data_IF_107249606100
#
_entry.id   IF_107249606100
#
_cell.length_a   1.000
_cell.length_b   1.000
_cell.length_c   1.000
_cell.angle_alpha   90.00
_cell.angle_beta   90.00
_cell.angle_gamma   90.00
#
_symmetry.space_group_name_H-M   'P 1'
#
loop_
_entity.id
_entity.type
_entity.pdbx_description
1 polymer ?
#
# COMPACT_ATOMS: atom_id res chain seq x y z
N UNK A 1 -29.88 48.69 21.49
CA UNK A 1 -30.11 47.28 21.93
C UNK A 1 -29.00 46.54 20.93
N UNK A 2 -27.91 45.99 21.16
CA UNK A 2 -26.49 44.83 20.98
C UNK A 2 -25.73 45.92 20.30
N UNK A 3 -24.13 46.46 21.09
CA UNK A 3 -23.70 45.55 22.23
C UNK A 3 -22.29 44.85 21.13
N UNK A 4 -21.59 45.59 21.48
CA UNK A 4 -19.70 45.20 21.17
C UNK A 4 -19.46 43.95 21.52
N UNK A 5 -18.14 43.28 20.50
CA UNK A 5 -18.26 41.63 20.99
C UNK A 5 -16.72 41.79 22.10
N UNK A 6 -17.11 41.01 22.88
CA UNK A 6 -16.13 40.70 23.78
C UNK A 6 -14.65 40.13 23.88
N UNK A 7 -13.73 40.43 24.71
CA UNK A 7 -12.69 40.12 24.55
C UNK A 7 -12.49 38.59 24.46
N UNK A 8 -11.08 38.38 23.93
CA UNK A 8 -10.44 36.82 24.13
C UNK A 8 -10.43 36.54 25.77
N UNK A 9 -10.76 35.36 26.44
CA UNK A 9 -9.87 34.92 28.32
C UNK A 9 -9.48 33.64 27.49
N UNK A 10 -8.46 33.86 28.01
CA UNK A 10 -7.66 32.07 28.24
C UNK A 10 -8.48 31.14 28.83
N UNK A 11 -8.85 30.19 28.59
CA UNK A 11 -9.26 29.27 29.32
C UNK A 11 -8.60 27.95 28.54
N UNK A 12 -7.36 27.07 28.67
CA UNK A 12 -7.80 25.26 28.88
C UNK A 12 -8.24 24.92 29.45
N UNK A 13 -9.28 23.65 28.65
CA UNK A 13 -9.83 22.68 29.66
C UNK A 13 -8.96 21.68 28.79
N UNK A 14 -8.34 21.27 30.12
CA UNK A 14 -7.93 19.93 30.93
C UNK A 14 -8.65 18.74 30.11
N UNK A 15 -8.40 18.01 29.38
CA UNK A 15 -9.27 16.74 28.98
C UNK A 15 -8.20 15.38 30.24
N UNK A 16 -9.50 15.45 30.77
CA UNK A 16 -8.88 14.39 32.14
C UNK A 16 -9.03 12.75 31.38
N UNK A 17 -7.63 12.46 31.41
CA UNK A 17 -7.86 10.63 31.16
C UNK A 17 -8.59 9.82 31.75
N UNK A 18 -9.34 9.18 31.43
CA UNK A 18 -10.05 8.05 32.17
C UNK A 18 -9.72 6.93 31.58
N UNK A 19 -9.41 5.88 32.31
CA UNK A 19 -8.96 4.67 32.17
C UNK A 19 -7.80 3.73 31.16
N UNK A 20 -6.80 4.36 32.22
CA UNK A 20 -5.84 3.20 32.10
C UNK A 20 -5.96 1.63 32.57
N UNK A 21 -5.80 0.97 31.47
CA UNK A 21 -6.19 -0.50 32.27
C UNK A 21 -6.05 -1.46 31.01
N UNK A 22 -6.48 -1.15 29.85
CA UNK A 22 -6.58 -2.01 28.15
C UNK A 22 -4.97 -1.56 27.83
N UNK A 23 -4.30 -0.36 27.85
CA UNK A 23 -3.17 -0.40 27.03
C UNK A 23 -1.88 -1.18 27.87
N UNK A 24 -2.10 -1.41 28.95
CA UNK A 24 -0.82 -2.05 29.84
C UNK A 24 -1.36 -3.56 30.11
N UNK A 25 -2.17 -3.91 29.94
CA UNK A 25 -2.23 -5.44 29.30
C UNK A 25 -1.88 -5.82 28.03
N UNK A 26 -2.03 -5.08 27.21
CA UNK A 26 -1.34 -5.35 26.19
C UNK A 26 0.10 -5.57 26.05
N UNK A 27 0.90 -4.19 26.64
CA UNK A 27 2.41 -3.66 26.89
C UNK A 27 2.74 -5.37 27.93
N UNK A 28 2.42 -5.97 28.84
CA UNK A 28 2.61 -7.71 29.08
C UNK A 28 2.48 -8.51 28.58
N UNK A 29 1.58 -9.09 27.51
CA UNK A 29 1.32 -9.85 26.72
C UNK A 29 2.59 -9.57 25.61
N UNK A 30 3.11 -8.78 25.23
CA UNK A 30 4.68 -8.38 24.11
C UNK A 30 5.36 -8.79 24.72
N UNK A 31 5.81 -8.47 26.25
CA UNK A 31 6.83 -8.39 27.19
C UNK A 31 6.99 -10.41 26.73
N UNK A 32 6.04 -10.88 27.42
CA UNK A 32 6.19 -12.18 27.93
C UNK A 32 5.95 -13.28 26.56
N UNK A 33 5.76 -12.47 25.11
CA UNK A 33 6.09 -13.30 23.83
C UNK A 33 7.80 -13.18 23.35
N UNK A 34 8.11 -12.07 23.72
CA UNK A 34 10.04 -11.51 23.56
C UNK A 34 10.80 -12.46 24.90
N UNK A 35 10.34 -13.13 25.81
CA UNK A 35 11.14 -13.75 26.54
C UNK A 35 11.13 -15.26 26.14
N UNK A 36 10.81 -15.71 24.83
CA UNK A 36 10.49 -17.27 24.80
C UNK A 36 11.29 -17.44 23.15
N UNK A 37 12.03 -16.35 23.07
CA UNK A 37 12.96 -17.08 21.96
C UNK A 37 14.50 -16.88 22.35
N UNK A 38 15.20 -17.83 22.83
CA UNK A 38 16.79 -18.34 23.08
C UNK A 38 16.77 -19.93 23.29
N UNK A 39 17.01 -20.36 22.41
CA UNK A 39 17.42 -21.64 22.24
C UNK A 39 17.51 -22.63 21.01
N UNK A 40 18.35 -22.21 19.85
CA UNK A 40 18.36 -23.46 18.82
C UNK A 40 19.43 -24.72 18.99
N UNK A 41 18.67 -25.97 19.05
CA UNK A 41 19.83 -27.05 19.04
C UNK A 41 20.67 -26.89 17.68
N UNK A 42 21.63 -27.84 17.83
CA UNK A 42 22.55 -27.66 16.38
C UNK A 42 22.32 -28.86 15.21
N UNK A 43 22.50 -28.68 13.88
CA UNK A 43 22.47 -29.57 13.46
C UNK A 43 21.48 -30.29 12.58
N UNK A 44 21.22 -29.70 11.00
CA UNK A 44 20.97 -30.69 10.21
C UNK A 44 21.31 -30.40 8.80
N UNK A 45 22.00 -31.17 7.99
CA UNK A 45 22.46 -30.45 6.92
C UNK A 45 21.78 -30.10 5.30
N UNK A 46 22.19 -29.34 4.74
CA UNK A 46 21.17 -28.22 4.16
C UNK A 46 20.86 -28.88 2.57
N UNK A 47 19.90 -29.20 2.72
CA UNK A 47 18.96 -30.55 1.28
C UNK A 47 19.20 -29.14 -0.07
N UNK A 48 20.35 -29.73 -0.53
CA UNK A 48 20.22 -28.67 -1.62
C UNK A 48 19.23 -28.32 -2.79
N UNK A 49 18.81 -27.09 -3.02
CA UNK A 49 17.77 -26.85 -3.54
C UNK A 49 18.25 -26.92 -5.13
N UNK A 50 17.41 -27.89 -5.79
CA UNK A 50 17.83 -28.33 -7.58
C UNK A 50 16.94 -27.09 -8.08
N UNK A 51 18.06 -26.13 -9.01
CA UNK A 51 17.00 -25.60 -9.23
C UNK A 51 16.60 -26.01 -10.66
N UNK A 52 15.62 -25.61 -11.66
CA UNK A 52 14.64 -26.31 -12.58
C UNK A 52 15.75 -25.61 -14.01
N UNK A 53 15.92 -26.18 -15.03
CA UNK A 53 16.99 -25.25 -16.10
C UNK A 53 15.43 -25.15 -16.97
N UNK A 54 15.60 -23.12 -17.43
CA UNK A 54 14.49 -22.56 -17.74
C UNK A 54 15.18 -22.67 -19.39
N UNK A 55 14.21 -24.08 -19.94
CA UNK A 55 14.62 -23.58 -21.38
C UNK A 55 13.24 -22.35 -22.00
N UNK A 56 13.74 -21.18 -22.61
CA UNK A 56 12.90 -20.11 -22.90
C UNK A 56 12.49 -21.21 -24.77
N UNK A 57 11.84 -21.57 -25.67
CA UNK A 57 11.65 -21.97 -26.63
C UNK A 57 11.17 -20.43 -27.20
N UNK A 58 11.44 -19.70 -28.65
CA UNK A 58 11.04 -18.51 -29.03
C UNK A 58 9.58 -19.00 -29.60
N UNK A 59 8.54 -17.96 -29.85
CA UNK A 59 7.16 -18.27 -29.65
C UNK A 59 6.75 -18.34 -31.54
N UNK A 60 5.91 -19.59 -31.66
CA UNK A 60 4.91 -19.26 -33.33
C UNK A 60 3.71 -18.75 -33.24
N UNK A 61 4.02 -17.13 -33.46
CA UNK A 61 2.56 -16.24 -34.09
C UNK A 61 1.09 -16.80 -33.25
N UNK A 62 0.98 -17.45 -32.20
CA UNK A 62 -0.31 -17.38 -31.86
C UNK A 62 -0.80 -16.86 -30.23
N UNK A 63 -0.43 -15.03 -30.75
CA UNK A 63 -0.62 -14.58 -29.56
C UNK A 63 -1.52 -14.19 -28.61
N UNK A 64 -2.46 -14.62 -27.78
CA UNK A 64 -3.77 -14.98 -26.99
C UNK A 64 -3.19 -15.40 -25.89
N UNK A 65 -2.52 -16.58 -25.38
CA UNK A 65 -2.21 -17.16 -24.15
C UNK A 65 -1.11 -17.40 -23.71
N UNK A 66 -0.49 -17.04 -22.72
CA UNK A 66 1.01 -17.81 -21.95
C UNK A 66 0.43 -19.31 -21.46
N UNK A 67 0.09 -19.96 -22.02
CA UNK A 67 0.80 -21.21 -21.04
C UNK A 67 1.97 -21.48 -21.17
N UNK A 68 2.21 -21.12 -19.74
CA UNK A 68 3.75 -21.61 -18.87
C UNK A 68 3.34 -22.83 -18.60
N UNK A 69 4.41 -23.48 -18.69
CA UNK A 69 3.71 -25.62 -18.79
C UNK A 69 5.05 -25.65 -17.55
N UNK A 70 4.91 -25.48 -16.44
CA UNK A 70 5.72 -26.03 -15.63
C UNK A 70 5.55 -27.50 -15.21
N UNK A 71 6.86 -27.88 -15.58
CA UNK A 71 6.91 -29.38 -15.08
C UNK A 71 7.23 -29.74 -13.85
N UNK A 72 6.74 -29.33 -12.53
CA UNK A 72 7.34 -30.10 -11.79
C UNK A 72 6.75 -31.50 -11.26
N UNK A 73 8.06 -32.42 -11.22
CA UNK A 73 7.92 -33.80 -10.94
C UNK A 73 7.29 -34.19 -9.66
N UNK A 74 5.84 -34.54 -9.58
CA UNK A 74 5.41 -34.75 -8.04
C UNK A 74 4.56 -34.10 -7.72
N UNK A 75 2.99 -34.17 -7.98
CA UNK A 75 2.23 -33.84 -6.93
C UNK A 75 0.78 -33.07 -7.97
N UNK A 76 -0.25 -33.53 -7.35
CA UNK A 76 -1.52 -32.97 -8.20
C UNK A 76 -1.68 -31.62 -8.24
N UNK A 77 -0.62 -30.92 -8.54
CA UNK A 77 -1.01 -29.05 -8.50
C UNK A 77 -1.89 -29.00 -9.43
N UNK A 78 -3.19 -28.37 -9.46
CA UNK A 78 -3.77 -27.99 -10.97
C UNK A 78 -3.29 -27.06 -11.73
N UNK A 79 -3.40 -27.39 -12.93
CA UNK A 79 -2.36 -26.15 -13.76
C UNK A 79 -2.97 -25.06 -13.79
N UNK A 80 -2.32 -24.05 -13.32
CA UNK A 80 -2.94 -22.33 -13.04
C UNK A 80 -2.98 -21.73 -14.94
N UNK A 81 -4.16 -21.21 -14.98
CA UNK A 81 -4.27 -20.55 -15.92
C UNK A 81 -4.07 -18.99 -15.39
N UNK A 82 -3.53 -18.10 -16.35
CA UNK A 82 -3.16 -16.79 -16.24
C UNK A 82 -3.87 -16.20 -17.75
N UNK A 83 -4.60 -15.36 -17.11
CA UNK A 83 -5.83 -14.60 -18.26
C UNK A 83 -5.42 -13.03 -18.01
N UNK A 84 -5.03 -12.45 -19.00
CA UNK A 84 -5.13 -10.71 -19.16
C UNK A 84 -6.12 -10.04 -18.55
N UNK A 85 -6.45 -8.99 -17.64
CA UNK A 85 -7.40 -8.13 -17.53
C UNK A 85 -7.71 -6.57 -18.44
N UNK A 86 -8.79 -7.02 -18.73
CA UNK A 86 -8.82 -5.39 -19.72
C UNK A 86 -9.02 -4.54 -18.61
N UNK A 87 -8.74 -3.28 -19.18
CA UNK A 87 -8.98 -1.86 -18.83
C UNK A 87 -9.82 -1.46 -17.57
N UNK A 88 -11.00 -2.12 -18.00
CA UNK A 88 -12.25 -1.88 -17.24
C UNK A 88 -12.26 -2.79 -16.00
N UNK A 89 -11.92 -3.82 -16.00
CA UNK A 89 -11.72 -4.77 -14.91
C UNK A 89 -10.83 -4.25 -14.08
N UNK A 90 -9.47 -3.93 -14.24
CA UNK A 90 -8.80 -3.14 -13.67
C UNK A 90 -8.75 -1.94 -12.89
N UNK A 91 -9.67 -1.14 -13.30
CA UNK A 91 -10.28 0.27 -12.99
C UNK A 91 -11.66 0.02 -11.96
N UNK A 92 -12.12 -1.27 -11.82
CA UNK A 92 -12.81 -1.53 -11.02
C UNK A 92 -12.28 -2.25 -9.68
N UNK A 93 -11.08 -2.64 -9.62
CA UNK A 93 -10.55 -3.28 -8.86
C UNK A 93 -9.61 -2.19 -8.11
N UNK A 94 -9.10 -1.23 -8.81
CA UNK A 94 -8.47 0.19 -8.00
C UNK A 94 -9.81 0.51 -7.60
N UNK A 95 -11.21 0.86 -7.57
CA UNK A 95 -11.73 2.08 -7.13
C UNK A 95 -12.14 1.22 -5.95
N UNK A 96 -12.64 -0.25 -5.64
CA UNK A 96 -12.76 -0.49 -4.61
C UNK A 96 -11.25 -1.38 -3.80
N UNK A 97 -10.18 -0.81 -3.99
CA UNK A 97 -8.72 -0.64 -3.38
C UNK A 97 -8.67 0.63 -2.43
N UNK A 98 -8.52 0.21 -0.80
CA UNK A 98 -7.83 0.64 -0.04
C UNK A 98 -6.57 0.82 0.14
N UNK A 99 -5.61 -0.14 0.24
CA UNK A 99 -4.06 -0.39 -0.16
C UNK A 99 -3.43 -0.85 -1.07
N UNK A 100 -2.67 -0.17 -1.14
CA UNK A 100 -1.40 -0.50 -2.51
C UNK A 100 -0.22 -0.30 -2.13
N UNK A 101 0.91 -0.92 -3.21
CA UNK A 101 2.19 -0.62 -3.07
C UNK A 101 2.52 0.06 -4.13
N UNK A 102 2.97 1.87 -3.36
CA UNK A 102 3.72 2.37 -3.73
C UNK A 102 5.20 2.35 -4.44
N UNK A 103 5.55 2.18 -6.00
CA UNK A 103 6.34 2.35 -6.27
C UNK A 103 7.07 3.60 -6.75
N UNK A 104 8.69 3.79 -6.25
CA UNK A 104 8.99 5.28 -7.17
C UNK A 104 10.57 4.72 -7.03
N UNK A 105 11.22 5.62 -7.77
CA UNK A 105 12.74 5.51 -8.37
C UNK A 105 13.33 6.62 -8.20
N UNK A 106 14.97 7.31 -7.86
CA UNK A 106 16.02 7.91 -8.24
C UNK A 106 17.20 7.21 -8.43
N UNK A 107 17.88 7.19 -9.28
CA UNK A 107 19.36 7.30 -9.44
C UNK A 107 18.97 5.62 -10.22
N UNK A 108 18.45 5.00 -10.81
CA UNK A 108 17.59 3.79 -11.02
C UNK A 108 17.57 2.63 -10.02
N UNK A 109 17.75 3.38 -8.79
CA UNK A 109 17.23 3.00 -7.24
C UNK A 109 15.73 2.54 -7.09
N UNK A 110 15.19 1.76 -7.23
CA UNK A 110 13.65 1.09 -6.45
C UNK A 110 13.18 1.80 -5.45
N UNK A 111 12.43 2.16 -4.77
CA UNK A 111 12.01 2.22 -3.63
C UNK A 111 10.17 2.17 -3.33
N UNK A 112 10.06 0.96 -2.63
CA UNK A 112 8.70 0.52 -2.74
C UNK A 112 8.08 0.46 -1.38
N UNK A 113 6.66 1.18 -0.99
CA UNK A 113 6.07 1.30 0.56
C UNK A 113 4.62 1.02 0.19
N UNK A 114 4.13 0.70 1.51
CA UNK A 114 2.77 0.48 1.57
C UNK A 114 1.55 1.93 1.88
N UNK A 115 0.78 2.41 1.18
CA UNK A 115 0.31 3.52 1.19
C UNK A 115 -1.40 3.14 0.86
N UNK A 116 -2.05 3.83 1.83
CA UNK A 116 -3.81 3.85 1.77
C UNK A 116 -3.66 4.44 0.60
N UNK A 117 -4.98 4.07 -0.57
CA UNK A 117 -5.32 5.20 -1.27
C UNK A 117 -6.73 5.03 -1.30
N UNK A 118 -7.21 6.07 -2.24
CA UNK A 118 -8.69 6.04 -3.01
C UNK A 118 -8.62 6.47 -4.46
N UNK A 119 -9.34 5.72 -5.36
CA UNK A 119 -9.11 5.71 -6.54
C UNK A 119 -10.76 6.44 -7.18
N UNK A 120 -9.97 7.70 -7.79
CA UNK A 120 -11.50 8.11 -8.62
C UNK A 120 -10.79 9.10 -9.98
N UNK A 121 -11.91 8.92 -11.03
CA UNK A 121 -11.52 9.45 -12.23
C UNK A 121 -10.27 9.75 -12.76
N UNK A 122 -9.43 8.49 -12.67
CA UNK A 122 -8.20 8.29 -12.75
C UNK A 122 -6.98 9.28 -12.17
N UNK A 123 -7.50 9.21 -10.78
CA UNK A 123 -6.50 9.83 -10.02
C UNK A 123 -6.46 8.71 -8.69
N UNK A 124 -5.63 8.67 -8.10
CA UNK A 124 -5.00 7.81 -6.84
C UNK A 124 -4.54 9.16 -6.29
N UNK A 125 -5.74 9.27 -5.03
CA UNK A 125 -5.42 9.81 -4.22
C UNK A 125 -4.66 9.20 -2.66
N UNK A 126 -3.85 10.24 -2.11
CA UNK A 126 -2.93 9.36 -1.32
C UNK A 126 -2.55 10.48 0.06
N UNK A 127 -2.86 10.43 1.31
CA UNK A 127 -2.51 10.74 2.07
C UNK A 127 -1.00 10.45 3.06
N UNK A 128 -0.18 11.41 3.16
CA UNK A 128 1.02 10.49 3.76
C UNK A 128 2.11 12.09 4.71
N UNK A 129 3.10 12.05 4.92
CA UNK A 129 4.04 12.82 5.99
C UNK A 129 5.35 13.20 4.71
N UNK A 130 5.99 13.77 4.89
CA UNK A 130 7.32 14.19 4.17
C UNK A 130 8.31 13.27 4.92
N UNK A 131 9.14 12.63 3.36
CA UNK A 131 9.84 11.37 3.76
C UNK A 131 10.39 10.82 2.53
N UNK A 132 11.48 9.90 2.34
CA UNK A 132 12.03 9.55 1.21
C UNK A 132 10.98 9.34 -0.10
N UNK A 133 10.37 8.87 0.24
CA UNK A 133 9.04 8.49 -1.14
C UNK A 133 8.88 10.07 -1.81
N UNK A 134 8.15 10.92 -1.19
CA UNK A 134 8.04 12.34 -1.23
C UNK A 134 8.95 12.97 -1.91
N UNK A 135 10.19 13.34 -1.64
CA UNK A 135 11.98 13.55 -1.52
C UNK A 135 12.14 12.94 -3.00
N UNK A 136 11.93 11.61 -3.84
CA UNK A 136 12.38 11.29 -5.03
C UNK A 136 11.07 11.08 -5.59
N UNK A 137 9.44 11.15 -5.45
CA UNK A 137 8.52 11.47 -6.14
C UNK A 137 8.52 13.29 -6.44
N UNK A 138 9.46 14.40 -5.76
CA UNK A 138 9.47 15.52 -6.38
C UNK A 138 10.68 15.78 -7.65
N UNK A 139 11.88 14.73 -7.27
CA UNK A 139 12.69 14.72 -8.52
C UNK A 139 12.33 13.69 -9.80
N UNK A 140 11.90 12.73 -9.57
CA UNK A 140 11.51 12.11 -10.38
C UNK A 140 9.56 11.56 -10.20
N UNK A 141 8.55 12.24 -10.62
CA UNK A 141 7.23 12.27 -10.76
C UNK A 141 7.04 10.86 -11.12
N UNK A 142 7.33 9.90 -12.11
CA UNK A 142 7.18 8.53 -12.56
C UNK A 142 7.08 7.40 -11.62
N UNK A 143 5.82 7.19 -11.41
CA UNK A 143 5.61 6.15 -10.24
C UNK A 143 4.79 5.18 -10.56
N UNK A 144 4.62 3.85 -10.49
CA UNK A 144 3.76 3.00 -10.58
C UNK A 144 3.10 2.30 -8.78
N UNK A 145 1.70 1.96 -9.23
CA UNK A 145 0.81 1.58 -7.70
C UNK A 145 0.54 -0.01 -8.06
N UNK A 146 0.76 -0.61 -7.45
CA UNK A 146 0.92 -2.07 -7.52
C UNK A 146 -0.39 -2.75 -6.27
N UNK A 147 -1.41 -3.45 -6.73
CA UNK A 147 -2.54 -3.69 -5.95
C UNK A 147 -2.41 -5.27 -6.20
N UNK A 148 -2.93 -5.97 -5.43
CA UNK A 148 -3.22 -7.78 -5.37
C UNK A 148 -4.16 -8.01 -4.79
N UNK A 149 -4.55 -8.95 -4.84
CA UNK A 149 -5.71 -9.62 -4.40
C UNK A 149 -5.52 -11.46 -4.50
N UNK A 150 -4.82 -11.85 -3.10
CA UNK A 150 -4.20 -12.84 -3.27
C UNK A 150 -5.37 -13.98 -2.10
N UNK A 151 -5.66 -15.04 -2.77
CA UNK A 151 -6.77 -16.25 -2.22
C UNK A 151 -6.12 -17.18 -2.25
N UNK A 152 -5.28 -17.83 -3.26
CA UNK A 152 -4.48 -18.88 -2.94
C UNK A 152 -2.85 -18.53 -4.02
N UNK A 153 -2.45 -19.62 -3.97
CA UNK A 153 -1.32 -20.10 -5.31
C UNK A 153 -1.92 -19.72 -6.68
N UNK A 154 -2.84 -20.43 -7.05
CA UNK A 154 -3.54 -20.46 -8.02
C UNK A 154 -4.43 -19.47 -8.62
N UNK A 155 -5.21 -19.07 -7.17
CA UNK A 155 -6.71 -17.84 -7.47
C UNK A 155 -5.91 -16.08 -6.77
N UNK A 156 -5.59 -15.58 -7.99
CA UNK A 156 -4.98 -13.84 -7.44
C UNK A 156 -5.12 -13.15 -8.44
N UNK A 157 -5.55 -11.99 -8.82
CA UNK A 157 -5.51 -10.72 -9.31
C UNK A 157 -4.45 -9.66 -8.72
N UNK A 158 -3.41 -9.23 -10.23
CA UNK A 158 -2.31 -8.36 -9.77
C UNK A 158 -3.02 -7.40 -11.07
N UNK A 159 -2.86 -5.78 -10.23
CA UNK A 159 -3.05 -4.80 -11.09
C UNK A 159 -2.12 -4.17 -11.00
N UNK A 160 -1.30 -3.26 -11.71
CA UNK A 160 -0.40 -1.93 -11.78
C UNK A 160 -1.28 -1.08 -12.93
N UNK A 161 -1.29 0.42 -11.73
CA UNK A 161 -1.54 1.28 -12.57
C UNK A 161 0.06 2.40 -12.80
N UNK A 162 0.48 2.64 -13.46
CA UNK A 162 1.54 3.47 -13.98
C UNK A 162 0.97 5.35 -13.89
N UNK A 163 1.57 5.96 -13.53
CA UNK A 163 1.22 7.55 -13.38
C UNK A 163 2.68 8.42 -13.09
N UNK A 164 1.83 9.53 -12.68
CA UNK A 164 2.73 10.59 -12.33
C UNK A 164 1.84 11.55 -11.36
N UNK A 165 3.13 11.35 -10.15
CA UNK A 165 3.09 12.18 -8.50
C UNK A 165 2.70 13.43 -9.29
N UNK A 166 1.48 14.31 -8.52
CA UNK A 166 1.44 15.70 -8.69
C UNK A 166 1.01 16.07 -6.60
N UNK A 167 1.90 16.75 -6.24
CA UNK A 167 1.83 17.00 -4.80
C UNK A 167 0.16 18.34 -5.04
N UNK A 168 -0.24 18.36 -3.65
CA UNK A 168 -1.46 19.02 -3.27
C UNK A 168 -1.26 19.92 -2.40
N UNK A 169 -0.77 21.53 -3.08
CA UNK A 169 -0.03 22.43 -1.98
C UNK A 169 -1.44 23.31 -1.50
N UNK A 170 -1.42 24.07 -0.67
CA UNK A 170 -2.00 24.88 -0.02
C UNK A 170 -2.29 26.33 -0.66
N UNK A 171 -2.49 26.73 -0.82
CA UNK A 171 -4.17 26.97 -1.22
C UNK A 171 -4.93 26.52 -2.26
N UNK A 172 -3.84 26.23 -3.30
CA UNK A 172 -4.16 26.29 -4.60
C UNK A 172 -5.35 25.11 -4.55
N UNK A 173 -4.99 23.61 -4.17
CA UNK A 173 -6.04 22.48 -4.08
C UNK A 173 -6.86 22.47 -2.79
N UNK A 174 -7.37 23.65 -2.16
CA UNK A 174 -8.09 23.34 -1.18
C UNK A 174 -9.37 22.48 -1.34
N UNK A 175 -9.74 22.46 -2.74
CA UNK A 175 -11.15 21.75 -2.90
C UNK A 175 -10.60 20.30 -3.51
N UNK A 176 -9.98 20.03 -4.03
CA UNK A 176 -9.29 18.42 -4.23
C UNK A 176 -8.58 17.83 -2.89
N UNK A 177 -8.24 18.73 -1.71
CA UNK A 177 -7.52 17.99 -0.22
C UNK A 177 -8.88 17.55 0.39
N UNK A 178 -10.17 18.61 -0.07
CA UNK A 178 -11.03 18.13 0.96
C UNK A 178 -11.80 16.99 -0.02
N UNK A 179 -12.05 16.97 -0.98
CA UNK A 179 -12.11 15.68 -1.41
C UNK A 179 -11.77 14.04 -1.30
N UNK A 180 -10.25 14.53 -1.12
CA UNK A 180 -8.99 13.33 -1.41
C UNK A 180 -9.26 12.92 0.34
N UNK A 181 -9.57 13.83 1.37
CA UNK A 181 -9.59 13.34 3.04
C UNK A 181 -11.02 12.89 2.59
N UNK A 182 -12.12 13.70 2.38
CA UNK A 182 -13.53 12.52 2.75
C UNK A 182 -13.28 11.15 1.72
N UNK A 183 -12.82 10.75 0.79
CA UNK A 183 -12.82 9.71 -0.17
C UNK A 183 -11.75 8.54 0.42
N UNK A 184 -10.61 9.39 1.48
CA UNK A 184 -10.02 8.13 2.22
C UNK A 184 -10.45 8.44 3.88
N UNK A 185 -10.85 9.12 4.19
CA UNK A 185 -11.52 8.81 6.04
C UNK A 185 -13.05 7.70 5.54
N UNK A 186 -13.56 7.75 4.39
CA UNK A 186 -14.25 6.53 3.98
C UNK A 186 -13.85 5.23 4.35
N UNK A 187 -12.69 4.96 4.17
CA UNK A 187 -11.82 3.99 3.67
C UNK A 187 -11.22 2.93 4.81
N UNK A 188 -10.77 3.67 5.83
CA UNK A 188 -9.52 3.64 6.56
C UNK A 188 -9.81 3.71 8.29
N UNK A 189 -9.24 2.09 8.94
CA UNK A 189 -8.98 2.04 10.19
C UNK A 189 -6.92 2.55 10.22
N UNK A 190 -6.82 1.27 9.45
CA UNK A 190 -5.31 0.84 9.79
C UNK A 190 -3.65 2.02 9.61
N UNK A 191 -4.13 3.04 8.87
CA UNK A 191 -3.11 3.89 8.77
C UNK A 191 -2.90 5.06 10.20
N UNK A 192 -4.21 4.92 10.53
CA UNK A 192 -3.96 5.52 12.22
C UNK A 192 -2.99 5.39 12.66
N UNK A 193 -2.58 3.60 12.76
CA UNK A 193 -1.80 2.89 13.55
C UNK A 193 0.13 3.28 13.08
N UNK A 194 0.10 3.58 11.52
CA UNK A 194 1.36 4.42 11.07
C UNK A 194 1.69 5.60 11.33
N UNK A 195 0.25 6.12 11.43
CA UNK A 195 0.71 8.16 12.17
C UNK A 195 0.34 7.70 13.09
N UNK A 196 0.55 7.26 14.21
CA UNK A 196 0.67 6.99 15.50
C UNK A 196 1.51 6.56 16.05
N UNK A 197 2.34 5.74 15.29
CA UNK A 197 3.48 5.10 16.11
C UNK A 197 4.63 6.08 15.52
N UNK A 198 4.25 7.28 14.48
CA UNK A 198 4.95 8.18 13.99
C UNK A 198 4.92 9.31 14.78
N UNK A 199 3.67 9.74 15.58
CA UNK A 199 3.66 10.53 16.73
C UNK A 199 4.51 10.10 17.85
N UNK A 200 3.96 9.25 18.47
CA UNK A 200 4.74 9.12 19.45
C UNK A 200 6.35 9.02 18.79
N UNK A 201 6.86 8.86 18.10
CA UNK A 201 8.43 9.23 17.84
C UNK A 201 9.44 10.59 17.76
N UNK A 202 8.40 11.41 17.07
CA UNK A 202 8.22 12.96 16.95
C UNK A 202 7.16 13.56 17.19
N UNK A 203 8.01 15.11 17.88
CA UNK A 203 7.17 16.01 18.20
C UNK A 203 5.89 16.31 17.64
N UNK A 204 4.86 16.69 18.07
CA UNK A 204 3.16 16.56 17.08
C UNK A 204 3.41 17.66 16.26
N UNK A 205 4.33 18.68 16.75
CA UNK A 205 4.45 20.37 15.76
C UNK A 205 5.11 20.18 14.27
N UNK A 206 6.01 18.73 13.98
CA UNK A 206 6.58 18.77 13.08
C UNK A 206 6.01 17.41 12.02
N UNK A 207 5.12 17.45 12.09
CA UNK A 207 4.35 16.39 11.36
C UNK A 207 3.02 16.95 9.86
N UNK A 208 3.52 17.47 9.20
CA UNK A 208 3.11 18.22 8.71
C UNK A 208 2.66 17.26 7.66
N UNK A 209 1.41 17.16 7.31
CA UNK A 209 0.28 16.49 6.72
C UNK A 209 0.29 17.03 5.24
N UNK A 210 0.62 16.05 4.27
CA UNK A 210 0.70 15.87 2.89
C UNK A 210 0.02 15.08 2.19
N UNK A 211 -0.79 15.84 1.65
CA UNK A 211 -1.73 15.40 -0.11
C UNK A 211 -1.08 15.12 -0.89
N UNK A 212 -1.31 14.35 -1.75
CA UNK A 212 -0.99 14.23 -3.47
C UNK A 212 -1.80 13.12 -3.87
N UNK A 213 -2.01 13.14 -5.20
CA UNK A 213 -2.60 12.26 -6.31
C UNK A 213 -1.35 11.40 -7.21
N UNK A 214 -2.08 10.77 -7.82
CA UNK A 214 -1.21 10.00 -9.09
C UNK A 214 -2.35 10.42 -9.99
N UNK A 215 -1.96 10.50 -10.97
CA UNK A 215 -2.37 10.64 -12.15
C UNK A 215 -2.28 9.73 -12.95
N UNK A 216 -3.11 8.75 -13.22
CA UNK A 216 -3.04 7.12 -13.84
C UNK A 216 -2.48 7.70 -15.52
N UNK A 217 -1.54 6.99 -16.24
CA UNK A 217 -1.17 6.86 -17.27
C UNK A 217 -2.00 5.90 -17.89
N UNK A 218 -1.90 4.47 -17.45
CA UNK A 218 -2.17 3.17 -18.05
C UNK A 218 -2.34 2.32 -17.01
N UNK A 219 -3.00 1.58 -17.04
CA UNK A 219 -3.38 0.62 -16.06
C UNK A 219 -3.20 -1.04 -17.11
N UNK A 220 -2.96 -1.91 -16.28
CA UNK A 220 -2.73 -3.21 -16.97
C UNK A 220 -2.92 -4.53 -15.44
N UNK A 221 -3.38 -5.61 -15.93
CA UNK A 221 -4.10 -6.75 -14.78
C UNK A 221 -3.50 -8.09 -15.28
N UNK A 222 -3.64 -8.85 -14.46
CA UNK A 222 -3.25 -10.41 -14.75
C UNK A 222 -3.93 -11.25 -13.82
N UNK A 223 -4.82 -12.03 -14.11
CA UNK A 223 -5.10 -13.17 -13.09
C UNK A 223 -5.32 -14.30 -13.55
N UNK A 224 -4.41 -14.97 -11.92
CA UNK A 224 -4.51 -16.29 -11.98
C UNK A 224 -5.49 -17.10 -11.70
N UNK A 225 -5.93 -18.10 -11.99
CA UNK A 225 -7.36 -18.97 -11.51
C UNK A 225 -7.04 -20.30 -12.11
N UNK A 226 -7.68 -21.28 -11.12
CA UNK A 226 -6.86 -22.46 -11.28
C UNK A 226 -7.57 -23.28 -12.79
N UNK A 227 -6.52 -23.85 -13.40
CA UNK A 227 -7.00 -23.93 -14.62
C UNK A 227 -7.59 -25.61 -14.44
N UNK A 228 -8.61 -26.25 -15.12
CA UNK A 228 -9.26 -27.44 -15.19
C UNK A 228 -8.17 -28.70 -15.57
#
# INVERSE_FOLDING_TARGET
MWGQPPRAVHAARKYRAAGTDHADQILLRQKQISATKLTDPPGTPHRAFLRPAYKARHPSDDATTWRARFSYDGGRHGLMRIDELNETECREILSRTSSARLGCSLNDQPYVVPVGIAYEEDYIYIFSTMGQKIKWMRSNPKVCVQIDEIKSQSDWISVIANGEYQELPEPQFEHERAHAHTLLQKRHHWWLNAMAERRIRLRDEEIKPLFFRIRVSSVTGLRGAEGE
#
